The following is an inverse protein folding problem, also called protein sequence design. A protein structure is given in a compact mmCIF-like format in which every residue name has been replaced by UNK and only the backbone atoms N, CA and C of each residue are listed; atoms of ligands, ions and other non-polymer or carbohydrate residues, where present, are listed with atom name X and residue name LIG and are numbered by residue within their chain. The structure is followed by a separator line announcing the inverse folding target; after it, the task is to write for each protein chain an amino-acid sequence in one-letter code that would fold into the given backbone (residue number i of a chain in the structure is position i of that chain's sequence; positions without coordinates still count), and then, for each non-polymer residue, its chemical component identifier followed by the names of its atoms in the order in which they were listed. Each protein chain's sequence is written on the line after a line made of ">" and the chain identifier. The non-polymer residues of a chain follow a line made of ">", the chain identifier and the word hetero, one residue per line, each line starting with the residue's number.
data_IF_814231048953
#
_entry.id   IF_814231048953
#
_cell.length_a   1.000
_cell.length_b   1.000
_cell.length_c   1.000
_cell.angle_alpha   90.00
_cell.angle_beta   90.00
_cell.angle_gamma   90.00
#
_symmetry.space_group_name_H-M   'P 1'
#
loop_
_entity.id
_entity.type
_entity.pdbx_description
1 polymer ?
#
# COMPACT_ATOMS: atom_id res chain seq x y z
N UNK A 1 -34.90 -13.72 -7.06
CA UNK A 1 -33.25 -13.34 -6.46
C UNK A 1 -32.63 -12.03 -6.27
N UNK A 2 -32.15 -11.90 -5.32
CA UNK A 2 -31.49 -10.79 -4.91
C UNK A 2 -30.68 -9.87 -6.37
N UNK A 3 -31.07 -8.65 -6.76
CA UNK A 3 -30.70 -8.23 -7.82
C UNK A 3 -28.87 -7.85 -7.64
N UNK A 4 -28.99 -8.14 -6.08
CA UNK A 4 -27.08 -7.16 -6.19
C UNK A 4 -26.15 -8.45 -6.46
N UNK A 5 -26.81 -9.92 -6.62
CA UNK A 5 -26.00 -11.17 -7.10
C UNK A 5 -25.43 -10.97 -8.25
N UNK A 6 -23.75 -10.92 -8.03
CA UNK A 6 -23.02 -11.48 -9.02
C UNK A 6 -23.47 -12.75 -9.34
N UNK A 7 -23.92 -12.90 -10.35
CA UNK A 7 -24.22 -14.53 -11.27
C UNK A 7 -23.36 -14.28 -12.53
N UNK A 8 -22.43 -14.91 -12.63
CA UNK A 8 -21.45 -14.53 -13.68
C UNK A 8 -20.33 -15.61 -13.93
N UNK A 9 -20.61 -16.61 -15.10
CA UNK A 9 -20.12 -17.61 -15.02
C UNK A 9 -18.24 -17.59 -15.44
N UNK A 10 -18.14 -16.50 -15.55
CA UNK A 10 -16.16 -16.18 -16.18
C UNK A 10 -15.45 -16.40 -14.86
N UNK A 11 -15.12 -17.14 -15.24
CA UNK A 11 -13.78 -17.68 -14.19
C UNK A 11 -12.76 -16.55 -13.56
N UNK A 12 -11.67 -16.76 -12.56
CA UNK A 12 -10.93 -15.60 -12.22
C UNK A 12 -9.81 -15.49 -13.23
N UNK A 13 -9.43 -16.68 -14.15
CA UNK A 13 -8.81 -16.18 -14.85
C UNK A 13 -9.36 -15.13 -16.03
N UNK A 14 -10.38 -15.76 -16.58
CA UNK A 14 -11.28 -14.28 -17.66
C UNK A 14 -11.16 -12.59 -16.63
N UNK A 15 -10.81 -12.42 -15.39
CA UNK A 15 -10.32 -11.04 -15.24
C UNK A 15 -8.97 -10.52 -15.30
N UNK A 16 -7.86 -11.64 -15.48
CA UNK A 16 -6.70 -11.12 -15.55
C UNK A 16 -6.40 -9.63 -16.38
N UNK A 17 -5.87 -8.80 -15.72
CA UNK A 17 -6.00 -7.38 -16.42
C UNK A 17 -7.08 -7.09 -16.27
N UNK A 18 -8.47 -7.16 -16.01
CA UNK A 18 -9.49 -6.33 -16.56
C UNK A 18 -10.70 -6.68 -15.71
N UNK A 19 -11.11 -5.59 -15.26
CA UNK A 19 -12.29 -5.51 -14.14
C UNK A 19 -13.68 -5.96 -14.61
N UNK A 20 -14.27 -6.29 -14.08
CA UNK A 20 -15.81 -6.64 -14.18
C UNK A 20 -16.57 -6.57 -15.78
N UNK A 21 -17.02 -5.09 -15.61
CA UNK A 21 -17.37 -4.20 -16.79
C UNK A 21 -16.00 -4.35 -17.78
N UNK A 22 -15.21 -5.04 -18.16
CA UNK A 22 -14.41 -5.38 -19.09
C UNK A 22 -13.11 -3.98 -18.84
N UNK A 23 -12.85 -3.22 -17.82
CA UNK A 23 -12.29 -1.89 -17.87
C UNK A 23 -10.91 -2.48 -17.03
N UNK A 24 -9.43 -2.04 -18.02
CA UNK A 24 -8.26 -2.17 -17.57
C UNK A 24 -8.03 -2.25 -16.09
N UNK A 25 -7.68 -3.23 -14.91
CA UNK A 25 -7.20 -2.99 -14.03
C UNK A 25 -6.76 -1.39 -13.12
N UNK A 26 -5.85 -1.45 -14.34
CA UNK A 26 -4.94 -0.25 -14.12
C UNK A 26 -5.37 1.36 -14.21
N UNK A 27 -6.58 1.37 -15.01
CA UNK A 27 -7.52 2.22 -15.75
C UNK A 27 -7.64 2.91 -14.62
N UNK A 28 -8.82 1.58 -14.19
CA UNK A 28 -9.95 1.74 -13.03
C UNK A 28 -8.96 1.80 -11.42
N UNK A 29 -8.25 1.65 -11.11
CA UNK A 29 -6.81 1.89 -10.19
C UNK A 29 -7.28 3.76 -10.07
N UNK A 30 -6.69 4.36 -11.42
CA UNK A 30 -6.48 5.95 -11.12
C UNK A 30 -7.38 6.19 -10.92
N UNK A 31 -8.78 5.79 -11.67
CA UNK A 31 -10.33 6.62 -11.13
C UNK A 31 -10.47 6.45 -10.17
N UNK A 32 -10.45 5.33 -8.99
CA UNK A 32 -10.43 5.25 -7.92
C UNK A 32 -9.86 6.38 -7.26
N UNK A 33 -8.41 5.99 -7.07
CA UNK A 33 -7.51 7.41 -6.60
C UNK A 33 -7.83 8.67 -6.42
N UNK A 34 -8.07 9.03 -8.27
CA UNK A 34 -8.85 10.08 -8.49
C UNK A 34 -10.34 10.72 -7.44
N UNK A 35 -11.26 9.71 -7.41
CA UNK A 35 -12.53 9.48 -6.71
C UNK A 35 -12.40 10.26 -5.66
N UNK A 36 -11.60 9.20 -4.84
CA UNK A 36 -10.99 9.74 -3.14
C UNK A 36 -10.13 10.70 -2.98
N UNK A 37 -9.11 11.19 -3.87
CA UNK A 37 -8.88 12.78 -4.03
C UNK A 37 -10.10 13.77 -4.09
N UNK A 38 -11.04 13.19 -5.34
CA UNK A 38 -12.59 14.32 -4.97
C UNK A 38 -13.26 14.23 -4.25
N UNK A 39 -12.92 13.23 -3.21
CA UNK A 39 -13.83 13.49 -2.18
C UNK A 39 -15.69 12.61 -2.44
N UNK A 40 -15.21 12.33 -3.97
CA UNK A 40 -16.56 11.97 -4.25
C UNK A 40 -16.84 10.01 -4.36
N UNK A 41 -17.62 10.34 -3.13
CA UNK A 41 -17.72 9.25 -2.27
C UNK A 41 -18.37 7.69 -3.30
N UNK A 42 -19.82 8.08 -4.06
CA UNK A 42 -19.98 7.46 -5.45
C UNK A 42 -19.75 6.84 -6.24
N UNK A 43 -19.02 7.65 -6.52
CA UNK A 43 -17.39 6.84 -7.92
C UNK A 43 -16.70 6.36 -6.88
N UNK A 44 -16.22 6.40 -6.25
CA UNK A 44 -14.83 5.83 -5.43
C UNK A 44 -15.60 4.31 -5.19
N UNK A 45 -16.99 4.48 -4.39
CA UNK A 45 -17.42 2.86 -4.05
C UNK A 45 -17.77 2.31 -5.26
N UNK A 46 -17.83 3.25 -6.64
CA UNK A 46 -18.13 2.17 -8.03
C UNK A 46 -17.06 1.40 -8.37
N UNK A 47 -15.71 2.29 -8.60
CA UNK A 47 -14.53 1.83 -9.06
C UNK A 47 -14.23 0.66 -8.14
N UNK A 48 -14.38 0.91 -6.71
CA UNK A 48 -14.26 -0.25 -5.75
C UNK A 48 -14.60 -1.47 -6.07
N UNK A 49 -16.56 -1.49 -6.01
CA UNK A 49 -17.06 -2.72 -6.94
C UNK A 49 -16.80 -3.20 -7.55
N UNK A 50 -16.39 -2.54 -9.05
CA UNK A 50 -15.63 -2.86 -10.34
C UNK A 50 -14.59 -4.52 -9.96
N UNK A 51 -13.51 -3.53 -8.94
CA UNK A 51 -12.61 -4.58 -8.73
C UNK A 51 -12.62 -5.46 -7.53
N UNK A 52 -13.86 -5.78 -6.89
CA UNK A 52 -14.44 -6.80 -5.87
C UNK A 52 -14.94 -7.42 -6.65
N UNK A 53 -16.10 -7.13 -7.78
CA UNK A 53 -16.89 -8.10 -9.07
C UNK A 53 -16.03 -8.78 -9.66
N UNK A 54 -14.46 -8.36 -9.55
CA UNK A 54 -13.55 -9.18 -10.96
C UNK A 54 -12.52 -9.91 -10.12
N UNK A 55 -12.70 -10.09 -8.75
CA UNK A 55 -11.43 -10.70 -7.43
C UNK A 55 -10.35 -9.88 -7.40
N UNK A 56 -10.05 -8.77 -7.99
CA UNK A 56 -8.58 -7.99 -7.91
C UNK A 56 -8.74 -7.68 -6.39
N UNK A 57 -8.95 -8.14 -5.78
CA UNK A 57 -8.63 -8.13 -3.97
C UNK A 57 -7.55 -7.46 -3.79
N UNK A 58 -6.31 -8.32 -4.29
CA UNK A 58 -4.98 -8.13 -3.78
C UNK A 58 -4.45 -6.58 -4.30
N UNK A 59 -4.83 -6.38 -5.27
CA UNK A 59 -4.66 -4.65 -5.96
C UNK A 59 -5.34 -3.62 -5.72
N UNK A 60 -6.02 -4.10 -4.90
CA UNK A 60 -7.40 -2.92 -3.98
C UNK A 60 -6.44 -3.11 -2.55
N UNK A 61 -6.11 -3.32 -2.11
CA UNK A 61 -5.89 -4.04 -1.15
C UNK A 61 -4.08 -2.85 -0.99
N UNK A 62 -3.18 -2.86 -1.96
CA UNK A 62 -2.35 -2.65 -2.50
C UNK A 62 -2.33 -1.36 -2.42
N UNK A 63 -3.64 -0.55 -3.17
CA UNK A 63 -4.13 0.75 -4.01
C UNK A 63 -4.80 1.32 -2.72
N UNK A 64 -5.10 0.83 -1.37
CA UNK A 64 -5.45 1.42 -0.18
C UNK A 64 -4.62 1.48 0.48
N UNK A 65 -3.23 0.66 0.55
CA UNK A 65 -2.03 0.99 1.61
C UNK A 65 -1.52 2.25 1.11
N UNK A 66 -1.16 2.25 0.03
CA UNK A 66 -0.18 3.12 -1.18
C UNK A 66 -1.19 4.76 -0.84
N UNK A 67 -2.40 4.54 -1.32
CA UNK A 67 -3.23 5.85 -0.91
C UNK A 67 -3.13 6.16 0.46
N UNK A 68 -3.10 5.33 1.77
CA UNK A 68 -3.62 6.21 2.70
C UNK A 68 -1.71 6.17 3.44
N UNK A 69 -0.92 5.83 2.57
CA UNK A 69 0.42 6.12 3.46
C UNK A 69 1.12 7.10 2.71
N UNK A 70 0.25 7.79 1.32
CA UNK A 70 1.32 8.91 0.74
C UNK A 70 0.13 10.12 0.88
N UNK A 71 -1.37 9.97 1.20
CA UNK A 71 -2.42 11.37 1.22
C UNK A 71 -2.65 11.64 2.48
N UNK A 72 -3.15 10.34 3.41
CA UNK A 72 -3.66 10.70 4.45
C UNK A 72 -2.76 10.48 5.95
N UNK A 73 -1.93 9.46 6.17
CA UNK A 73 -0.53 9.56 6.56
C UNK A 73 -0.74 9.90 8.27
N UNK A 74 0.20 10.90 9.06
CA UNK A 74 -0.56 11.19 9.90
C UNK A 74 -1.55 12.64 10.26
N UNK A 75 -2.53 12.49 9.32
CA UNK A 75 -3.78 13.32 9.28
C UNK A 75 -5.05 12.39 9.98
N UNK A 76 -4.57 11.17 10.10
CA UNK A 76 -5.93 9.64 10.83
C UNK A 76 -4.85 8.80 10.94
N UNK A 77 -4.18 8.99 12.29
CA UNK A 77 -3.04 8.01 12.22
C UNK A 77 -3.05 6.82 13.04
N UNK A 78 -4.73 6.88 13.54
CA UNK A 78 -5.15 5.49 14.14
C UNK A 78 -5.36 4.59 13.47
N UNK A 79 -5.83 4.99 11.85
CA UNK A 79 -6.14 4.39 10.68
C UNK A 79 -5.48 3.00 10.14
N UNK A 80 -4.27 3.24 10.76
CA UNK A 80 -3.37 1.98 10.06
C UNK A 80 -3.77 0.93 10.98
N UNK A 81 -4.17 0.86 12.53
CA UNK A 81 -4.56 -0.05 13.41
C UNK A 81 -5.75 -0.97 13.24
N UNK A 82 -6.62 0.30 12.39
CA UNK A 82 -8.00 -0.82 11.64
C UNK A 82 -7.95 -0.98 10.25
N UNK A 83 -7.03 -0.45 9.86
CA UNK A 83 -6.81 -1.23 8.40
C UNK A 83 -6.10 -2.64 8.59
N UNK A 84 -5.19 -2.88 9.36
CA UNK A 84 -4.67 -3.94 9.72
C UNK A 84 -5.37 -4.91 10.50
N UNK A 85 -6.61 -4.60 11.55
CA UNK A 85 -7.51 -5.16 11.74
C UNK A 85 -8.28 -6.01 10.97
N UNK A 86 -8.58 -5.43 9.71
CA UNK A 86 -9.79 -5.35 8.82
C UNK A 86 -8.57 -6.70 7.73
N UNK A 87 -7.42 -6.56 7.75
CA UNK A 87 -6.92 -7.26 6.90
C UNK A 87 -6.25 -8.36 7.24
N UNK A 88 -6.10 -9.02 9.06
CA UNK A 88 -5.99 -9.77 9.30
C UNK A 88 -7.34 -10.99 9.20
N UNK A 89 -8.30 -9.97 9.27
CA UNK A 89 -9.90 -10.92 9.06
C UNK A 89 -9.88 -11.27 7.78
N UNK A 90 -9.63 -10.49 6.90
CA UNK A 90 -9.41 -10.61 5.39
C UNK A 90 -8.48 -11.60 5.40
N UNK A 91 -6.93 -11.75 5.55
CA UNK A 91 -6.27 -13.05 5.05
C UNK A 91 -6.94 -14.57 5.83
N UNK A 92 -7.05 -14.44 6.86
CA UNK A 92 -7.95 -15.09 7.96
C UNK A 92 -9.16 -16.52 6.68
N UNK A 93 -10.16 -15.36 6.42
CA UNK A 93 -11.23 -15.78 5.44
C UNK A 93 -10.62 -16.35 3.77
N UNK A 94 -9.47 -15.56 3.67
CA UNK A 94 -8.79 -16.14 2.42
C UNK A 94 -7.94 -17.29 2.29
N UNK A 95 -7.32 -17.30 3.38
CA UNK A 95 -6.58 -18.39 3.39
C UNK A 95 -7.66 -20.08 3.97
N UNK A 96 -8.37 -19.97 4.16
CA UNK A 96 -9.65 -20.86 4.55
C UNK A 96 -10.18 -21.80 3.32
N UNK A 97 -10.08 -21.04 1.87
CA UNK A 97 -10.29 -21.07 0.73
C UNK A 97 -9.41 -22.56 0.27
N UNK A 98 -9.82 -23.22 -0.67
CA UNK A 98 -9.62 -24.38 -1.32
C UNK A 98 -9.22 -24.15 -2.34
N UNK A 99 -9.48 -23.35 -3.21
CA UNK A 99 -9.35 -22.35 -4.74
C UNK A 99 -9.13 -21.18 -4.62
N UNK A 100 -8.88 -20.36 -5.77
CA UNK A 100 -8.98 -18.95 -6.41
C UNK A 100 -10.18 -18.81 -6.88
N UNK A 101 -11.09 -19.97 -7.53
CA UNK A 101 -12.63 -19.24 -8.24
C UNK A 101 -13.30 -19.39 -6.36
N UNK A 102 -12.95 -20.34 -5.25
CA UNK A 102 -14.09 -19.81 -4.16
C UNK A 102 -13.29 -18.92 -3.79
N UNK A 103 -12.17 -18.50 -3.73
CA UNK A 103 -12.18 -16.48 -3.46
C UNK A 103 -12.58 -15.64 -4.39
N UNK A 104 -13.05 -15.80 -5.61
CA UNK A 104 -13.87 -14.98 -6.34
C UNK A 104 -15.20 -14.81 -5.86
N UNK A 105 -15.93 -16.11 -5.37
CA UNK A 105 -17.12 -15.89 -4.90
C UNK A 105 -17.82 -15.01 -3.45
N UNK A 106 -16.23 -14.56 -2.97
CA UNK A 106 -16.23 -13.33 -2.09
C UNK A 106 -17.20 -12.08 -2.56
N UNK A 107 -16.98 -12.08 -3.77
CA UNK A 107 -17.68 -10.64 -4.15
C UNK A 107 -19.34 -10.55 -4.00
N UNK A 108 -19.98 -12.31 -3.82
CA UNK A 108 -21.30 -11.94 -3.68
C UNK A 108 -21.41 -11.82 -1.49
N UNK A 109 -20.16 -12.25 -0.83
CA UNK A 109 -20.18 -12.06 0.56
C UNK A 109 -20.25 -10.39 1.20
N UNK A 110 -21.58 -10.10 1.79
CA UNK A 110 -22.03 -9.14 2.40
C UNK A 110 -20.46 -8.25 3.39
N UNK A 111 -20.11 -9.42 4.14
CA UNK A 111 -19.06 -9.02 5.01
C UNK A 111 -17.63 -8.55 4.28
N UNK A 112 -17.21 -8.82 3.17
CA UNK A 112 -16.35 -8.57 2.46
C UNK A 112 -16.65 -7.30 1.20
N UNK A 113 -18.11 -6.72 0.50
CA UNK A 113 -18.41 -5.64 0.18
C UNK A 113 -18.42 -5.04 1.12
N UNK A 114 -18.53 -5.03 2.12
CA UNK A 114 -18.77 -3.73 3.52
C UNK A 114 -16.95 -3.72 4.12
N UNK A 115 -16.55 -5.00 3.69
CA UNK A 115 -14.97 -3.96 4.56
C UNK A 115 -14.29 -2.92 3.16
N UNK A 116 -14.53 -3.26 2.56
CA UNK A 116 -13.80 -2.63 1.18
C UNK A 116 -15.03 -1.19 1.10
N UNK A 117 -15.87 -1.33 0.93
CA UNK A 117 -16.65 0.07 0.95
C UNK A 117 -16.39 0.76 1.94
N UNK A 118 -16.25 0.12 3.32
CA UNK A 118 -16.20 0.90 4.43
C UNK A 118 -14.60 1.79 4.51
N UNK A 119 -13.85 1.21 4.21
CA UNK A 119 -12.64 1.15 3.99
C UNK A 119 -12.23 2.85 2.72
N UNK A 120 -12.81 2.44 1.70
CA UNK A 120 -13.09 3.64 1.08
C UNK A 120 -13.44 4.90 1.38
N UNK A 121 -14.74 4.94 1.99
CA UNK A 121 -15.57 5.74 2.44
C UNK A 121 -14.66 6.49 3.61
N UNK A 122 -14.30 5.72 4.35
CA UNK A 122 -13.50 6.78 5.58
C UNK A 122 -12.13 7.13 5.22
N UNK A 123 -11.59 6.79 4.17
CA UNK A 123 -10.74 7.36 3.48
C UNK A 123 -10.65 8.33 2.52
N UNK A 124 -12.14 8.36 1.44
CA UNK A 124 -12.62 9.47 1.15
C UNK A 124 -12.80 10.62 1.94
N UNK A 125 -13.11 10.58 3.02
CA UNK A 125 -13.40 11.31 4.50
C UNK A 125 -12.61 12.07 5.32
N UNK A 126 -11.45 10.95 5.26
CA UNK A 126 -10.73 11.45 6.09
C UNK A 126 -9.82 12.78 5.57
N UNK A 127 -9.35 13.54 6.64
CA UNK A 127 -8.44 14.70 6.32
C UNK A 127 -6.90 14.14 5.48
N UNK A 128 -7.25 15.23 4.17
CA UNK A 128 -5.41 14.97 3.43
C UNK A 128 -4.46 15.44 3.67
N UNK A 129 -3.17 15.89 3.76
CA UNK A 129 -2.34 15.91 3.98
C UNK A 129 -1.07 16.41 2.89
N UNK A 130 -0.29 17.37 3.04
CA UNK A 130 0.37 17.37 2.11
C UNK A 130 1.56 16.01 1.44
N UNK A 131 1.37 15.77 0.52
CA UNK A 131 2.47 14.91 -0.47
C UNK A 131 2.90 14.54 0.50
N UNK A 132 4.10 13.36 1.02
CA UNK A 132 5.32 13.39 1.00
C UNK A 132 6.11 13.26 -0.09
N UNK A 133 7.33 14.44 -0.28
CA UNK A 133 7.92 13.56 -1.25
C UNK A 133 9.21 13.02 -1.39
N UNK A 134 9.42 12.69 -2.55
CA UNK A 134 10.60 11.39 -2.58
C UNK A 134 12.10 12.01 -2.21
N UNK A 135 12.76 11.18 -0.88
CA UNK A 135 14.07 11.99 -0.63
C UNK A 135 14.76 11.36 -2.15
N UNK A 136 16.03 12.25 -2.37
CA UNK A 136 17.00 11.81 -3.25
C UNK A 136 18.07 11.59 -2.28
N UNK A 137 18.95 10.09 -2.61
CA UNK A 137 19.83 10.28 -2.48
C UNK A 137 21.35 10.34 -3.85
N UNK A 138 22.14 10.58 -3.66
CA UNK A 138 23.35 10.98 -4.69
C UNK A 138 24.05 9.92 -4.67
N UNK A 139 24.23 9.76 -5.89
CA UNK A 139 25.84 8.08 -6.18
C UNK A 139 26.81 8.35 -5.38
N UNK A 140 27.37 9.60 -5.02
CA UNK A 140 28.26 10.17 -4.00
C UNK A 140 28.31 10.07 -2.52
N UNK A 141 27.05 10.36 -2.43
CA UNK A 141 27.02 9.76 -0.81
C UNK A 141 26.87 8.41 -0.55
N UNK A 142 27.31 7.35 -1.16
CA UNK A 142 27.93 5.91 -0.69
C UNK A 142 29.45 5.77 -0.54
N UNK A 143 30.12 6.84 -0.93
CA UNK A 143 31.25 7.43 -0.52
C UNK A 143 31.40 7.71 0.79
N UNK A 144 32.22 7.26 1.72
CA UNK A 144 31.79 7.99 3.62
C UNK A 144 32.46 9.08 3.38
N UNK A 145 33.64 9.22 2.51
CA UNK A 145 34.59 10.54 2.80
C UNK A 145 33.73 11.67 2.37
N UNK A 146 32.65 11.26 0.94
CA UNK A 146 31.94 12.55 1.06
C UNK A 146 30.57 13.37 1.63
N UNK A 147 30.25 11.85 3.03
CA UNK A 147 29.33 12.14 3.72
C UNK A 147 29.56 12.76 4.79
N UNK A 148 30.78 12.24 5.52
CA UNK A 148 30.97 12.79 6.49
C UNK A 148 30.83 14.14 7.33
N UNK A 149 31.10 14.64 6.57
CA UNK A 149 30.33 16.55 7.06
C UNK A 149 28.50 16.67 7.64
N UNK A 150 28.30 15.31 6.76
CA UNK A 150 26.95 15.11 7.12
C UNK A 150 26.29 14.26 7.91
N UNK A 151 27.38 13.89 8.98
CA UNK A 151 27.31 13.34 10.16
C UNK A 151 26.62 13.73 11.25
N UNK A 152 25.53 13.42 11.98
CA UNK A 152 25.13 13.67 13.69
C UNK A 152 25.33 13.32 14.61
N UNK A 153 25.39 12.12 14.34
CA UNK A 153 25.30 11.19 15.53
C UNK A 153 26.71 11.37 16.79
N UNK A 154 26.60 11.51 17.68
CA UNK A 154 27.44 11.65 18.43
C UNK A 154 28.98 10.07 18.47
N UNK A 155 28.26 9.19 18.44
CA UNK A 155 28.95 7.44 18.73
C UNK A 155 27.86 6.78 18.38
N UNK A 156 28.20 5.31 18.66
CA UNK A 156 27.70 4.42 17.61
C UNK A 156 26.89 3.67 18.43
N UNK A 157 26.40 3.95 19.59
CA UNK A 157 25.13 3.74 20.53
C UNK A 157 23.64 3.66 20.27
N UNK A 158 23.72 4.39 19.24
CA UNK A 158 22.67 4.59 18.95
C UNK A 158 21.66 2.90 17.93
N UNK A 159 23.09 2.46 17.32
CA UNK A 159 22.20 0.78 16.25
C UNK A 159 23.12 0.15 17.34
N UNK A 160 23.50 -0.01 18.34
CA UNK A 160 24.33 -1.10 18.72
C UNK A 160 23.77 -2.33 19.31
N UNK A 161 22.36 -2.35 19.70
CA UNK A 161 21.96 -3.18 20.08
C UNK A 161 20.71 -3.96 19.15
N UNK A 162 20.99 -3.16 17.84
CA UNK A 162 20.39 -3.58 16.35
C UNK A 162 21.24 -4.85 15.78
N UNK A 163 22.43 -4.96 16.16
CA UNK A 163 23.41 -5.27 15.14
C UNK A 163 23.65 -6.90 15.72
N UNK A 164 23.71 -7.88 14.75
CA UNK A 164 24.32 -9.03 15.41
C UNK A 164 25.37 -9.14 14.54
N UNK A 165 26.51 -10.26 15.46
CA UNK A 165 27.28 -10.89 14.98
C UNK A 165 28.34 -10.50 13.57
N UNK A 166 27.38 -11.18 12.27
CA UNK A 166 27.37 -11.42 11.01
C UNK A 166 26.65 -10.33 10.11
N UNK A 167 26.17 -9.33 11.01
CA UNK A 167 25.92 -8.06 10.01
C UNK A 167 27.11 -7.16 9.68
N UNK A 168 27.16 -6.77 8.14
CA UNK A 168 28.09 -6.16 7.75
C UNK A 168 28.00 -4.10 8.42
N UNK A 169 29.27 -4.66 9.14
CA UNK A 169 29.62 -3.10 9.52
C UNK A 169 29.87 -2.19 8.69
N UNK A 170 29.56 -1.97 7.16
CA UNK A 170 29.56 -0.96 6.35
C UNK A 170 27.83 -0.54 6.60
N UNK A 171 26.73 -0.99 6.77
CA UNK A 171 25.65 -0.21 7.30
C UNK A 171 25.65 -0.12 8.97
N UNK A 172 26.25 0.30 9.61
CA UNK A 172 26.34 0.41 10.87
C UNK A 172 26.47 1.75 10.85
N UNK A 173 27.29 2.98 10.49
CA UNK A 173 27.36 4.16 10.31
C UNK A 173 25.95 4.40 10.20
N UNK A 174 25.35 3.93 9.19
CA UNK A 174 24.35 4.72 8.05
C UNK A 174 23.46 4.54 9.52
N UNK A 175 22.95 3.32 9.92
CA UNK A 175 21.36 2.70 10.84
C UNK A 175 21.51 3.49 12.20
N UNK A 176 23.37 3.36 12.19
CA UNK A 176 23.57 4.72 13.89
C UNK A 176 22.56 5.90 13.58
N UNK A 177 23.18 6.92 12.12
CA UNK A 177 22.66 7.73 11.89
C UNK A 177 21.16 7.43 11.97
N UNK A 178 20.67 6.91 11.29
CA UNK A 178 18.90 6.59 10.94
C UNK A 178 18.21 6.68 12.46
N UNK A 179 18.89 5.73 13.15
CA UNK A 179 18.38 5.31 14.96
C UNK A 179 18.43 6.68 15.68
N UNK A 180 19.65 7.69 15.68
CA UNK A 180 20.11 9.13 16.17
C UNK A 180 18.58 9.90 15.46
N UNK A 181 18.63 9.89 14.30
CA UNK A 181 17.49 10.99 14.03
C UNK A 181 15.94 10.54 14.86
N UNK A 182 15.67 9.06 14.71
CA UNK A 182 14.45 9.26 15.38
C UNK A 182 13.85 9.02 17.06
N UNK A 183 15.32 9.50 17.80
CA UNK A 183 15.17 9.74 18.86
C UNK A 183 14.12 11.10 19.20
N UNK A 184 13.66 10.58 20.59
CA UNK A 184 12.79 11.61 21.04
C UNK A 184 13.30 12.98 20.89
N UNK A 185 14.63 13.46 21.61
CA UNK A 185 15.44 14.40 21.45
C UNK A 185 15.63 14.82 20.20
N UNK A 186 16.08 14.24 19.34
CA UNK A 186 16.40 14.91 18.11
C UNK A 186 14.95 14.87 17.09
N UNK A 187 14.74 13.67 16.85
CA UNK A 187 12.98 13.68 16.02
C UNK A 187 13.07 14.10 14.55
N UNK A 188 14.38 13.77 14.16
CA UNK A 188 14.36 14.66 12.55
C UNK A 188 14.13 13.87 11.70
N UNK A 189 13.07 13.75 11.45
CA UNK A 189 12.23 13.21 9.77
C UNK A 189 13.01 13.22 9.05
N UNK A 190 13.19 14.12 7.95
CA UNK A 190 13.92 14.85 6.92
C UNK A 190 15.40 13.99 6.94
N UNK A 191 16.33 13.89 7.61
CA UNK A 191 16.79 13.06 7.68
C UNK A 191 17.03 11.15 7.97
N UNK A 192 16.34 11.53 8.99
CA UNK A 192 15.84 9.83 9.22
C UNK A 192 15.14 9.27 7.37
N UNK A 193 14.57 10.16 7.19
CA UNK A 193 14.13 9.67 5.38
C UNK A 193 15.46 9.53 4.73
N UNK A 194 16.10 10.44 4.68
CA UNK A 194 17.50 10.23 4.04
C UNK A 194 18.60 8.84 4.31
N UNK A 195 18.43 8.82 5.48
CA UNK A 195 19.33 7.47 5.52
C UNK A 195 18.17 5.78 5.36
N UNK A 196 16.79 6.01 6.02
CA UNK A 196 16.39 5.08 4.94
C UNK A 196 16.24 5.04 3.45
N UNK A 197 16.30 6.33 2.72
CA UNK A 197 16.23 5.90 1.49
C UNK A 197 18.01 5.42 0.80
N UNK A 198 18.88 5.67 1.95
CA UNK A 198 20.82 5.39 1.87
C UNK A 198 20.52 3.96 1.17
N UNK A 199 20.08 3.21 2.76
CA UNK A 199 20.30 1.63 2.78
C UNK A 199 19.41 0.78 1.72
N UNK A 200 18.07 1.45 1.27
CA UNK A 200 17.43 0.91 0.01
C UNK A 200 18.27 1.11 -0.91
N UNK A 201 18.75 2.42 -1.39
CA UNK A 201 19.85 2.63 -2.54
C UNK A 201 20.78 2.02 -2.53
N UNK A 202 21.15 2.05 -1.58
CA UNK A 202 22.99 0.89 -1.43
C UNK A 202 22.56 -0.77 -1.72
N UNK A 203 21.45 -0.94 -1.60
CA UNK A 203 21.12 -2.19 -1.48
C UNK A 203 20.89 -2.76 -2.74
N UNK A 204 20.80 -1.84 -3.55
CA UNK A 204 20.42 -1.40 -5.41
C UNK A 204 22.19 -1.60 -6.08
N UNK A 205 22.86 -0.64 -5.23
CA UNK A 205 23.89 -0.42 -6.11
C UNK A 205 24.86 -1.86 -5.72
N UNK A 206 24.89 -2.21 -4.33
CA UNK A 206 25.45 -3.71 -4.23
C UNK A 206 25.23 -5.05 -5.08
N UNK A 207 23.46 -4.73 -5.40
CA UNK A 207 22.99 -5.67 -6.13
C UNK A 207 23.80 -5.81 -7.52
N UNK A 208 23.48 -4.57 -7.85
CA UNK A 208 24.16 -4.51 -9.51
C UNK A 208 25.75 -4.41 -9.39
N UNK A 209 26.33 -4.32 -8.20
CA UNK A 209 27.79 -4.86 -8.54
C UNK A 209 28.15 -6.11 -7.99
N UNK A 210 27.20 -6.95 -7.50
CA UNK A 210 27.17 -8.08 -7.76
C UNK A 210 28.14 -8.47 -6.09
N UNK A 211 28.23 -7.99 -5.46
CA UNK A 211 28.38 -7.28 -3.80
C UNK A 211 27.68 -8.42 -2.97
N UNK A 212 27.68 -8.78 -2.11
CA UNK A 212 26.34 -9.01 -0.81
C UNK A 212 26.62 -8.06 0.03
N UNK A 213 25.14 -7.68 -0.18
CA UNK A 213 24.83 -6.77 1.00
C UNK A 213 23.57 -7.59 1.76
N UNK A 214 23.91 -8.31 3.04
CA UNK A 214 22.72 -8.70 3.35
C UNK A 214 23.28 -8.94 4.72
N UNK A 215 22.65 -8.91 5.58
CA UNK A 215 21.97 -8.87 7.21
C UNK A 215 22.10 -10.29 7.44
N UNK A 216 22.70 -10.66 8.97
CA UNK A 216 21.89 -11.95 9.30
C UNK A 216 20.57 -12.29 9.41
N UNK A 217 20.33 -13.00 9.39
CA UNK A 217 18.85 -14.12 9.29
C UNK A 217 17.86 -13.06 10.52
N UNK A 218 16.87 -12.50 9.99
CA UNK A 218 15.95 -12.08 11.10
C UNK A 218 14.70 -13.16 11.11
N UNK A 219 14.06 -13.04 12.40
CA UNK A 219 13.29 -14.08 12.65
C UNK A 219 11.53 -13.34 12.93
N UNK A 220 11.30 -13.28 11.13
CA UNK A 220 10.21 -12.54 10.70
C UNK A 220 9.49 -13.87 10.00
N UNK A 221 8.12 -14.14 11.11
CA UNK A 221 6.94 -14.79 10.87
C UNK A 221 6.78 -14.60 9.42
N UNK A 222 5.91 -15.38 8.57
CA UNK A 222 5.25 -15.35 7.05
C UNK A 222 6.30 -14.79 5.64
N UNK A 223 7.42 -14.39 6.51
CA UNK A 223 8.48 -14.26 5.00
C UNK A 223 9.14 -15.36 4.88
N UNK A 224 9.40 -15.54 3.43
CA UNK A 224 10.10 -16.54 2.75
C UNK A 224 11.90 -16.25 2.85
N UNK A 225 12.32 -17.78 3.41
CA UNK A 225 13.59 -17.49 4.38
C UNK A 225 14.87 -16.40 2.85
N UNK A 226 14.43 -16.55 1.68
CA UNK A 226 15.58 -15.90 0.73
C UNK A 226 15.52 -14.30 1.58
N UNK A 227 14.73 -13.62 1.82
CA UNK A 227 14.12 -12.23 2.18
C UNK A 227 14.30 -11.90 3.50
N UNK A 228 14.77 -12.84 4.31
CA UNK A 228 15.25 -12.39 5.58
C UNK A 228 16.47 -11.92 5.89
N UNK A 229 16.92 -11.77 4.89
CA UNK A 229 18.77 -11.24 5.24
C UNK A 229 18.94 -10.23 4.90
N UNK A 230 17.39 -9.27 4.42
CA UNK A 230 17.25 -8.06 3.61
C UNK A 230 17.77 -6.81 4.68
N UNK A 231 18.42 -5.77 4.21
CA UNK A 231 19.00 -4.58 5.06
C UNK A 231 17.89 -4.18 5.72
N UNK A 232 16.83 -3.88 5.02
CA UNK A 232 15.57 -3.14 5.72
C UNK A 232 14.98 -3.27 6.55
N UNK A 233 15.25 -4.71 7.49
CA UNK A 233 14.79 -5.24 8.84
C UNK A 233 15.53 -4.43 9.69
N UNK A 234 16.84 -4.14 9.12
CA UNK A 234 17.79 -3.09 10.45
C UNK A 234 17.16 -1.43 10.37
N UNK A 235 16.13 -1.68 9.64
CA UNK A 235 15.01 -0.07 9.71
C UNK A 235 14.20 -0.60 10.65
N UNK A 236 13.93 -1.56 9.96
CA UNK A 236 12.38 -2.06 10.94
C UNK A 236 12.26 -2.12 12.19
N UNK A 237 13.94 -2.74 12.35
CA UNK A 237 14.22 -2.92 14.26
C UNK A 237 14.16 -1.67 15.09
N UNK A 238 14.90 -0.47 13.98
CA UNK A 238 15.28 0.53 14.72
C UNK A 238 13.79 1.15 15.00
N UNK A 239 13.25 0.95 13.92
CA UNK A 239 11.52 2.51 14.56
C UNK A 239 10.80 1.20 15.40
N UNK A 240 10.72 -0.03 15.64
CA UNK A 240 10.15 -0.61 16.29
C UNK A 240 10.58 -0.69 18.13
N UNK A 241 12.19 -0.22 18.16
CA UNK A 241 12.91 -0.16 19.04
C UNK A 241 12.43 1.24 19.76
N UNK A 242 12.05 1.83 18.67
CA UNK A 242 12.17 3.57 19.02
C UNK A 242 10.87 3.57 19.99
N UNK A 243 9.66 3.01 18.59
CA UNK A 243 8.21 2.88 19.27
C UNK A 243 7.94 2.56 20.42
N UNK A 244 8.50 1.63 20.76
CA UNK A 244 8.75 0.70 22.22
C UNK A 244 8.52 1.80 23.04
N UNK A 245 10.30 2.32 23.65
CA UNK A 245 10.57 3.50 24.42
C UNK A 245 9.19 4.85 23.92
N UNK A 246 8.32 5.05 23.39
CA UNK A 246 7.26 6.65 23.02
C UNK A 246 5.90 5.94 23.87
N UNK A 247 5.70 4.30 23.95
CA UNK A 247 4.90 3.68 24.45
C UNK A 247 4.21 3.32 24.02
N UNK A 248 2.54 2.62 24.65
CA UNK A 248 1.90 1.56 23.84
C UNK A 248 0.93 1.71 22.56
N UNK A 249 1.01 3.27 22.03
CA UNK A 249 -0.02 3.67 20.76
C UNK A 249 0.54 3.47 19.67
N UNK A 250 1.82 4.24 19.83
CA UNK A 250 3.22 4.34 18.88
C UNK A 250 3.54 2.90 18.63
N UNK A 251 3.76 1.96 19.18
CA UNK A 251 4.24 0.61 19.05
C UNK A 251 3.08 0.05 18.18
N UNK A 252 1.96 0.28 19.04
CA UNK A 252 0.34 -0.57 18.56
C UNK A 252 0.24 0.23 16.45
N UNK A 253 0.63 1.52 16.20
CA UNK A 253 0.69 2.17 15.08
C UNK A 253 1.75 1.30 14.32
N UNK A 254 2.91 1.55 14.96
CA UNK A 254 4.00 0.95 14.36
C UNK A 254 4.05 -0.50 13.20
N UNK A 255 3.55 -1.42 14.37
CA UNK A 255 3.07 -2.78 14.38
C UNK A 255 2.30 -3.12 13.39
N UNK A 256 1.21 -2.00 13.18
CA UNK A 256 -0.36 -1.96 12.29
C UNK A 256 0.78 -1.78 10.85
N UNK A 257 1.69 -1.02 10.90
CA UNK A 257 2.40 -0.25 9.47
C UNK A 257 3.19 -1.82 8.82
N UNK A 258 3.78 -2.29 10.17
CA UNK A 258 5.10 -3.10 10.05
C UNK A 258 3.92 -4.25 9.42
N UNK A 259 2.84 -4.71 9.25
CA UNK A 259 2.32 -6.24 9.24
C UNK A 259 1.50 -5.63 7.74
N UNK A 260 1.01 -4.29 7.48
CA UNK A 260 1.20 -3.87 6.36
C UNK A 260 1.77 -4.30 5.21
N UNK A 261 3.30 -3.59 5.91
CA UNK A 261 4.74 -3.73 4.65
C UNK A 261 4.71 -5.06 4.78
N UNK A 262 5.21 -6.07 5.59
CA UNK A 262 5.56 -7.39 5.02
C UNK A 262 4.66 -8.10 4.24
N UNK A 263 3.32 -7.76 4.12
CA UNK A 263 2.35 -8.55 3.22
C UNK A 263 2.85 -9.36 1.83
N UNK A 264 2.71 -10.48 1.83
CA UNK A 264 3.38 -10.85 0.48
C UNK A 264 4.91 -10.02 0.53
N UNK A 265 5.93 -10.17 1.26
CA UNK A 265 6.83 -9.35 1.05
C UNK A 265 7.95 -10.07 0.26
N UNK A 266 8.73 -8.73 -0.73
CA UNK A 266 9.41 -9.17 -1.66
C UNK A 266 10.46 -7.83 -1.51
N UNK A 267 11.95 -8.34 -1.96
CA UNK A 267 12.98 -6.82 -1.96
C UNK A 267 12.33 -5.50 -2.51
N UNK A 268 11.27 -6.21 -3.36
CA UNK A 268 10.82 -4.73 -4.67
C UNK A 268 9.87 -4.20 -3.75
N UNK A 269 9.40 -4.73 -2.51
CA UNK A 269 8.39 -3.72 -2.03
C UNK A 269 8.84 -2.63 -0.82
N UNK A 270 10.63 -2.79 -0.56
CA UNK A 270 11.26 -1.74 0.26
C UNK A 270 11.33 -0.21 -0.71
N UNK A 271 10.71 -0.56 -1.76
CA UNK A 271 11.08 0.61 -2.74
C UNK A 271 9.17 1.05 -3.35
N UNK A 272 8.59 0.14 -3.46
CA UNK A 272 6.70 0.35 -3.65
C UNK A 272 6.19 0.31 -2.25
N UNK A 273 6.60 0.34 -1.14
CA UNK A 273 6.02 0.81 -0.29
C UNK A 273 6.63 1.60 0.78
N UNK A 274 7.73 2.03 0.63
CA UNK A 274 8.37 2.89 0.92
C UNK A 274 8.01 4.15 2.23
N UNK A 275 6.50 4.91 1.38
CA UNK A 275 5.44 5.52 1.90
C UNK A 275 4.98 4.96 3.31
N UNK A 276 5.13 3.90 3.48
CA UNK A 276 4.88 2.89 4.46
C UNK A 276 5.78 3.39 6.00
N UNK A 277 7.23 3.66 5.64
CA UNK A 277 8.52 3.29 5.88
C UNK A 277 8.43 4.99 6.46
N UNK A 278 8.46 5.68 5.76
CA UNK A 278 8.00 7.40 6.09
C UNK A 278 7.03 7.69 6.93
N UNK A 279 5.96 7.11 6.76
CA UNK A 279 4.80 7.60 8.04
C UNK A 279 4.90 6.72 8.91
N UNK A 280 5.66 5.45 9.38
CA UNK A 280 6.28 5.09 10.69
C UNK A 280 7.49 6.28 11.10
N UNK A 281 8.32 6.66 10.31
CA UNK A 281 8.99 7.65 10.61
C UNK A 281 8.67 8.69 11.39
N UNK A 282 7.22 9.59 10.63
CA UNK A 282 6.93 10.75 10.90
C UNK A 282 6.04 10.24 12.16
N UNK A 283 5.50 9.20 12.30
CA UNK A 283 4.76 9.17 13.83
C UNK A 283 5.87 9.15 14.92
N UNK A 284 6.82 8.75 14.67
CA UNK A 284 8.36 8.98 15.76
C UNK A 284 8.41 10.23 15.64
N UNK A 285 8.60 10.88 14.92
CA UNK A 285 9.53 11.83 14.74
C UNK A 285 8.49 13.48 14.29
N UNK A 286 7.26 13.19 14.24
CA UNK A 286 6.25 14.52 14.86
C UNK A 286 5.58 14.78 16.16
N UNK A 287 5.35 15.88 16.27
CA UNK A 287 4.36 15.70 17.63
C UNK A 287 3.57 15.62 17.35
N UNK A 288 2.40 14.21 18.19
CA UNK A 288 1.08 13.58 17.50
C UNK A 288 0.64 13.90 18.85
N UNK A 289 -0.71 14.36 18.81
CA UNK A 289 -1.46 14.47 20.15
C UNK A 289 -2.80 13.31 19.88
N UNK A 290 -2.43 11.85 19.83
CA UNK A 290 -3.26 10.94 19.26
C UNK A 290 -4.88 11.21 19.96
N UNK A 291 -4.88 11.92 21.06
CA UNK A 291 -6.34 11.85 21.63
C UNK A 291 -7.65 12.54 20.53
N UNK A 292 -6.45 13.74 20.18
CA UNK A 292 -7.54 14.50 18.97
C UNK A 292 -7.76 13.76 17.45
N UNK A 293 -7.36 12.30 17.14
CA UNK A 293 -7.68 11.86 15.94
C UNK A 293 -8.94 10.97 16.25
N UNK A 294 -10.07 11.00 15.92
CA UNK A 294 -11.36 10.30 15.29
C UNK A 294 -10.80 9.32 14.00
N UNK A 295 -11.14 8.29 14.06
CA UNK A 295 -10.75 7.43 12.23
C UNK A 295 -12.08 8.09 11.65
N UNK A 296 -12.95 8.21 12.01
CA UNK A 296 -14.39 8.88 11.36
C UNK A 296 -15.20 9.97 11.90
N UNK A 297 -15.14 11.18 11.74
CA UNK A 297 -15.73 12.17 12.69
C UNK A 297 -17.44 11.67 12.74
N UNK A 298 -18.05 11.48 11.13
CA UNK A 298 -19.39 11.32 10.95
C UNK A 298 -19.50 10.42 10.39
N UNK A 299 -20.01 9.42 11.63
CA UNK A 299 -20.63 7.59 11.19
C UNK A 299 -22.13 7.88 10.15
N UNK A 300 -22.59 8.42 10.34
CA UNK A 300 -23.97 8.14 9.96
C UNK A 300 -23.69 8.31 8.18
N UNK A 301 -22.65 9.05 7.73
CA UNK A 301 -22.24 8.81 6.17
C UNK A 301 -21.75 7.29 5.71
N UNK A 302 -21.02 6.89 7.15
CA UNK A 302 -20.83 5.42 6.49
C UNK A 302 -22.08 4.47 6.91
N UNK A 303 -23.08 4.72 7.74
CA UNK A 303 -24.11 3.44 7.79
C UNK A 303 -25.10 4.24 6.63
N UNK A 304 -24.90 5.39 6.12
CA UNK A 304 -26.08 5.58 5.17
C UNK A 304 -25.61 4.97 3.85
N UNK A 305 -24.20 4.90 3.12
CA UNK A 305 -23.48 4.61 2.43
C UNK A 305 -23.35 2.85 1.90
N UNK A 306 -23.37 2.15 2.96
CA UNK A 306 -22.96 0.95 3.51
C UNK A 306 -24.44 0.55 3.30
N UNK A 307 -25.46 0.70 3.80
CA UNK A 307 -27.29 0.18 3.62
C UNK A 307 -27.12 0.78 2.24
N UNK A 308 -26.65 1.22 1.12
CA UNK A 308 -26.79 1.84 -0.03
C UNK A 308 -26.23 0.89 -1.31
N UNK A 309 -24.90 -0.17 0.35
CA UNK A 309 -24.12 -1.11 -0.70
C UNK A 309 -24.35 -1.73 -1.64
N UNK A 310 -25.18 -2.64 -2.27
CA UNK A 310 -26.01 -3.57 -2.70
C UNK A 310 -26.39 -2.30 -4.07
N UNK A 311 -27.06 -1.24 -4.06
CA UNK A 311 -26.98 -0.32 -5.28
C UNK A 311 -26.15 -0.06 -6.20
N UNK A 312 -24.76 -0.12 -5.27
CA UNK A 312 -23.15 -0.10 -6.12
C UNK A 312 -23.11 -1.43 -6.97
N UNK A 313 -23.41 -2.60 -6.69
CA UNK A 313 -23.47 -3.17 -7.27
C UNK A 313 -24.03 -4.19 -8.11
N UNK A 314 -25.61 -3.77 -7.86
CA UNK A 314 -26.68 -3.50 -8.85
C UNK A 314 -25.99 -2.65 -10.42
N UNK A 315 -25.37 -1.39 -9.91
CA UNK A 315 -25.10 -0.59 -11.21
C UNK A 315 -23.71 -1.57 -11.94
N UNK A 316 -22.95 -1.80 -11.23
CA UNK A 316 -21.75 -2.54 -11.78
C UNK A 316 -22.58 -3.68 -12.99
N UNK A 317 -23.40 -4.20 -12.31
CA UNK A 317 -23.79 -5.37 -12.85
C UNK A 317 -24.51 -5.03 -14.32
N UNK A 318 -25.35 -3.88 -13.79
CA UNK A 318 -26.32 -3.24 -14.91
C UNK A 318 -25.72 -2.63 -16.31
N UNK A 319 -24.12 -2.02 -15.78
CA UNK A 319 -23.27 -1.44 -16.38
C UNK A 319 -22.76 -2.90 -18.02
N UNK A 320 -22.20 -3.95 -16.92
CA UNK A 320 -22.12 -4.96 -17.85
C UNK A 320 -23.10 -5.30 -18.89
N UNK A 321 -23.73 -5.35 -18.12
CA UNK A 321 -25.42 -6.06 -19.30
C UNK A 321 -25.35 -5.44 -20.49
N UNK A 322 -25.18 -3.53 -19.91
CA UNK A 322 -25.25 -2.55 -21.60
C UNK A 322 -24.61 -2.80 -22.14
N UNK A 323 -22.92 -3.37 -21.80
CA UNK A 323 -21.68 -3.49 -22.76
C UNK A 323 -22.01 -4.60 -23.68
N UNK A 324 -22.88 -5.51 -23.09
CA UNK A 324 -22.76 -6.92 -23.69
C UNK A 324 -24.32 -6.81 -24.69
N UNK A 325 -25.37 -5.91 -24.39
CA UNK A 325 -26.43 -5.55 -25.45
C UNK A 325 -25.79 -4.74 -26.57
N UNK A 326 -24.86 -3.91 -26.25
CA UNK A 326 -23.83 -2.94 -27.50
C UNK A 326 -23.30 -3.94 -27.98
N UNK A 327 -22.48 -4.63 -27.70
CA UNK A 327 -21.80 -5.85 -28.83
C UNK A 327 -22.11 -6.76 -29.68
N UNK A 328 -23.61 -7.19 -29.35
CA UNK A 328 -24.44 -8.39 -29.83
C UNK A 328 -25.38 -7.42 -30.52
N UNK A 329 -25.21 -5.83 -30.63
CA UNK A 329 -26.30 -5.14 -31.75
C UNK A 329 -25.25 -5.02 -32.90
N UNK A 330 -23.74 -4.84 -32.69
CA UNK A 330 -22.70 -4.59 -33.36
C UNK A 330 -22.05 -5.22 -34.31
N UNK A 331 -22.77 -6.51 -33.71
CA UNK A 331 -22.24 -7.67 -34.70
C UNK A 331 -23.23 -8.35 -35.51
N UNK A 332 -24.55 -7.58 -35.65
CA UNK A 332 -25.41 -7.89 -36.65
C UNK A 332 -24.60 -7.53 -38.06
N UNK A 333 -24.93 -8.26 -39.04
CA UNK A 333 -24.17 -8.50 -40.52
C UNK A 333 -24.35 -7.45 -41.76
N UNK A 334 -25.09 -6.20 -40.99
CA UNK A 334 -25.30 -4.84 -41.72
C UNK A 334 -24.71 -3.83 -41.64
N UNK A 335 -23.20 -3.58 -40.43
CA UNK A 335 -22.84 -2.45 -40.60
C UNK A 335 -20.75 -3.14 -40.29
N UNK A 336 -20.00 -2.30 -41.42
CA UNK A 336 -18.73 -2.48 -41.19
C UNK A 336 -18.68 -1.11 -40.06
N UNK A 337 -17.81 -1.32 -39.21
CA UNK A 337 -16.44 -0.66 -38.97
C UNK A 337 -15.88 -1.03 -37.40
N UNK A 338 -14.79 -0.99 -37.96
CA UNK A 338 -13.56 -0.62 -36.34
C UNK A 338 -13.26 -1.80 -35.39
N UNK A 339 -13.00 -2.80 -35.50
CA UNK A 339 -12.25 -3.18 -34.59
C UNK A 339 -10.84 -2.51 -34.04
N UNK A 340 -11.08 -2.34 -32.45
CA UNK A 340 -10.10 -1.80 -31.30
C UNK A 340 -9.73 -3.48 -31.09
N UNK A 341 -8.61 -4.41 -31.88
CA UNK A 341 -7.95 -5.35 -31.20
C UNK A 341 -6.67 -4.61 -31.01
N UNK A 342 -6.34 -4.90 -29.15
CA UNK A 342 -5.30 -5.12 -29.30
C UNK A 342 -5.07 -5.29 -27.65
N UNK A 343 -4.91 -6.65 -26.74
CA UNK A 343 -4.46 -6.37 -25.71
C UNK A 343 -3.59 -7.68 -25.57
N UNK A 344 -2.88 -7.98 -25.98
CA UNK A 344 -1.26 -9.45 -25.68
C UNK A 344 -1.61 -8.89 -23.72
N UNK A 345 -1.13 -10.46 -23.62
CA UNK A 345 -1.29 -10.62 -21.95
C UNK A 345 -0.25 -9.53 -21.34
N UNK A 346 0.00 -8.67 -20.41
CA UNK A 346 1.14 -8.26 -20.04
C UNK A 346 1.88 -9.37 -18.75
N UNK A 347 2.57 -9.25 -18.67
CA UNK A 347 2.65 -10.41 -17.60
C UNK A 347 3.28 -9.68 -16.05
N UNK A 348 2.17 -10.44 -14.90
CA UNK A 348 1.85 -10.16 -13.46
C UNK A 348 2.88 -8.80 -12.83
N UNK A 349 4.41 -9.02 -13.45
CA UNK A 349 5.42 -8.32 -12.41
C UNK A 349 5.16 -6.65 -13.52
N UNK A 350 4.67 -7.00 -14.98
CA UNK A 350 4.86 -5.17 -15.41
C UNK A 350 3.53 -4.65 -14.77
N UNK A 351 2.25 -5.11 -14.47
CA UNK A 351 0.91 -4.60 -13.88
C UNK A 351 1.66 -3.78 -12.65
N UNK A 352 2.02 -4.82 -11.73
CA UNK A 352 2.54 -4.28 -10.09
C UNK A 352 3.36 -3.05 -10.47
N UNK A 353 4.28 -2.68 -11.06
CA UNK A 353 5.46 -2.00 -11.38
C UNK A 353 4.74 -0.61 -12.06
N UNK A 354 3.57 -0.81 -12.48
CA UNK A 354 3.02 0.42 -13.37
C UNK A 354 1.78 1.09 -11.87
N UNK A 355 1.19 0.15 -10.73
CA UNK A 355 0.46 1.01 -9.71
C UNK A 355 1.38 1.52 -9.43
N UNK A 356 2.68 1.55 -8.72
CA UNK A 356 3.81 1.98 -7.90
C UNK A 356 3.82 3.48 -8.77
N UNK A 357 4.40 3.41 -10.12
CA UNK A 357 4.49 4.80 -10.92
C UNK A 357 3.04 5.70 -11.31
N UNK A 358 2.07 5.02 -10.74
CA UNK A 358 0.93 5.81 -10.72
C UNK A 358 0.75 6.77 -9.69
N UNK A 359 1.22 6.44 -8.16
CA UNK A 359 1.52 7.04 -7.09
C UNK A 359 2.88 7.53 -6.95
N UNK A 360 3.43 7.46 -7.96
CA UNK A 360 4.69 8.95 -8.02
C UNK A 360 4.61 9.63 -9.03
N UNK A 361 3.44 10.34 -10.02
CA UNK A 361 3.20 10.98 -10.33
C UNK A 361 2.42 11.97 -9.37
N UNK A 362 2.65 13.19 -8.78
CA UNK A 362 2.02 14.33 -7.89
C UNK A 362 0.97 14.47 -8.44
N UNK A 363 -0.10 14.70 -7.57
CA UNK A 363 -0.76 15.09 -8.35
C UNK A 363 -0.77 17.27 -8.05
N UNK A 364 -0.64 17.88 -9.37
CA UNK A 364 -0.81 19.09 -9.35
C UNK A 364 -1.74 19.71 -8.95
N UNK A 365 -2.67 19.86 -8.24
CA UNK A 365 -3.73 20.63 -8.16
C UNK A 365 -3.72 22.23 -8.76
N UNK A 366 -4.43 22.10 -9.74
CA UNK A 366 -5.11 23.21 -10.65
C UNK A 366 -6.24 23.96 -9.64
N UNK A 367 -5.35 25.32 -9.92
CA UNK A 367 -5.94 26.41 -8.82
C UNK A 367 -7.24 26.69 -9.15
#
# INVERSE_FOLDING_TARGET
>A
MDKSIIDDERTISDFKGVTYSGYKVLEVVKRLIQSMNQEKIESACYWCAELICSGHYMELWEMLFLYYAKYIHIANPKLCVYIATKLKRFRENMNDCESEQEQLNFRNESGFRSLFIELVVIMCVSPKKYTVNNVKVSPNDFNMLAIKDSLQAPDLSFSEKLFKEDDPKELMITVNEFSYNLTGDVSNTVRAYYWFEWVVEYTKVCKKQKQICRIQKRDIDTIDEKYLTNPIWLIWEAIQQESSKRGGIHSKIVDSLFSIFILRYSDTMNTKRKFIVYYAISILTTNIVFSEYEILKDKKILTCVLGQSDKIFIQVKEKWASIQKEKMTTDDPGSENTIISSSKPVTKSQEKLKILNIFESGFVPHI
#
